data_IF_953596843438
#
_entry.id   IF_953596843438
#
_cell.length_a   1.000
_cell.length_b   1.000
_cell.length_c   1.000
_cell.angle_alpha   90.00
_cell.angle_beta   90.00
_cell.angle_gamma   90.00
#
_symmetry.space_group_name_H-M   'P 1'
#
loop_
_entity.id
_entity.type
_entity.pdbx_description
1 polymer ?
#
# COMPACT_ATOMS: atom_id res chain seq x y z
N UNK A 1 -24.71 9.15 12.06
CA UNK A 1 -23.87 8.43 13.02
C UNK A 1 -24.26 7.32 12.92
N UNK A 2 -25.38 6.95 13.70
CA UNK A 2 -26.16 5.04 13.42
C UNK A 2 -26.20 4.02 12.35
N UNK A 3 -26.46 4.91 11.04
CA UNK A 3 -26.60 4.47 10.37
C UNK A 3 -25.46 3.70 9.42
N UNK A 4 -24.36 4.43 9.65
CA UNK A 4 -22.59 4.03 9.28
C UNK A 4 -22.41 2.79 10.06
N UNK A 5 -22.41 3.09 11.45
CA UNK A 5 -22.12 1.71 12.53
C UNK A 5 -23.08 0.96 11.85
N UNK A 6 -24.35 0.88 11.62
CA UNK A 6 -24.85 -0.48 11.25
C UNK A 6 -24.86 -1.30 10.06
N UNK A 7 -24.36 -0.25 9.11
CA UNK A 7 -24.00 -0.69 8.13
C UNK A 7 -22.43 -1.96 7.75
N UNK A 8 -21.74 -1.39 9.08
CA UNK A 8 -20.98 -2.34 9.77
C UNK A 8 -21.15 -3.63 9.79
N UNK A 9 -22.03 -3.45 10.69
CA UNK A 9 -22.72 -5.18 10.66
C UNK A 9 -23.48 -5.84 9.59
N UNK A 10 -24.38 -4.99 9.09
CA UNK A 10 -24.67 -5.53 7.59
C UNK A 10 -23.63 -6.12 6.77
N UNK A 11 -22.58 -5.71 6.47
CA UNK A 11 -21.92 -5.79 5.34
C UNK A 11 -21.10 -7.30 6.29
N UNK A 12 -20.70 -7.42 7.08
CA UNK A 12 -19.87 -8.49 7.55
C UNK A 12 -20.52 -9.77 7.55
N UNK A 13 -22.49 -9.64 7.89
CA UNK A 13 -23.42 -10.73 7.78
C UNK A 13 -23.28 -11.01 6.52
N UNK A 14 -23.49 -9.92 5.72
CA UNK A 14 -24.19 -10.10 3.64
C UNK A 14 -22.49 -10.84 3.64
N UNK A 15 -21.06 -10.79 3.80
CA UNK A 15 -19.57 -11.25 3.19
C UNK A 15 -19.93 -12.64 3.66
N UNK A 16 -20.39 -13.20 4.83
CA UNK A 16 -20.10 -14.57 5.36
C UNK A 16 -21.47 -15.17 4.55
N UNK A 17 -22.34 -14.69 4.31
CA UNK A 17 -23.25 -15.53 3.82
C UNK A 17 -23.05 -15.82 1.94
N UNK A 18 -22.17 -14.41 1.51
CA UNK A 18 -22.34 -14.67 0.50
C UNK A 18 -21.06 -15.64 0.13
N UNK A 19 -20.12 -15.89 1.05
CA UNK A 19 -18.99 -16.85 1.44
C UNK A 19 -19.72 -18.64 1.44
N UNK A 20 -20.80 -18.53 2.03
CA UNK A 20 -21.47 -19.85 2.54
C UNK A 20 -22.06 -19.98 1.40
N UNK A 21 -22.82 -19.17 0.34
CA UNK A 21 -23.61 -19.82 -0.76
C UNK A 21 -22.63 -20.26 -1.35
N UNK A 22 -21.06 -19.13 -1.58
CA UNK A 22 -20.28 -19.78 -2.65
C UNK A 22 -19.89 -21.51 -2.42
N UNK A 23 -19.42 -21.51 -1.04
CA UNK A 23 -19.50 -23.16 -0.38
C UNK A 23 -20.22 -24.08 -0.78
N UNK A 24 -21.34 -23.36 -0.88
CA UNK A 24 -22.91 -24.37 -1.09
C UNK A 24 -23.19 -24.48 -2.51
N UNK A 25 -22.05 -23.62 -3.58
CA UNK A 25 -22.05 -23.61 -5.38
C UNK A 25 -23.74 -23.15 -5.03
N UNK A 26 -24.19 -22.08 -4.54
CA UNK A 26 -25.47 -21.55 -4.78
C UNK A 26 -25.17 -19.90 -5.56
N UNK A 27 -24.42 -20.28 -6.33
CA UNK A 27 -23.74 -19.28 -7.83
C UNK A 27 -24.40 -17.88 -7.59
N UNK A 28 -25.48 -18.31 -8.10
CA UNK A 28 -26.24 -16.70 -8.64
C UNK A 28 -26.87 -16.22 -7.46
N UNK A 29 -27.29 -16.85 -6.05
CA UNK A 29 -27.58 -15.86 -4.61
C UNK A 29 -26.60 -15.53 -4.50
N UNK A 30 -25.52 -15.89 -4.21
CA UNK A 30 -23.91 -15.50 -3.79
C UNK A 30 -23.84 -13.84 -4.21
N UNK A 31 -23.95 -13.97 -5.94
CA UNK A 31 -24.16 -12.86 -6.52
C UNK A 31 -25.32 -12.00 -6.12
N UNK A 32 -26.41 -12.41 -6.00
CA UNK A 32 -27.24 -11.42 -5.57
C UNK A 32 -26.97 -10.75 -4.58
N UNK A 33 -26.40 -11.40 -3.42
CA UNK A 33 -26.24 -10.54 -1.55
C UNK A 33 -25.26 -9.72 -2.16
N UNK A 34 -24.22 -9.84 -2.72
CA UNK A 34 -23.19 -9.11 -3.15
C UNK A 34 -23.45 -7.23 -3.85
N UNK A 35 -24.40 -7.83 -4.67
CA UNK A 35 -25.18 -6.77 -5.13
C UNK A 35 -26.16 -6.37 -4.76
N UNK A 36 -27.02 -6.85 -3.44
CA UNK A 36 -27.59 -6.20 -2.20
C UNK A 36 -26.46 -4.87 -1.56
N UNK A 37 -25.89 -5.93 -1.50
CA UNK A 37 -24.74 -5.01 -0.28
C UNK A 37 -23.97 -3.75 -0.76
N UNK A 38 -23.53 -3.84 -2.52
CA UNK A 38 -22.87 -2.96 -2.98
C UNK A 38 -24.39 -1.91 -3.44
N UNK A 39 -25.39 -2.11 -3.77
CA UNK A 39 -26.42 -0.95 -3.94
C UNK A 39 -26.99 0.10 -2.87
N UNK A 40 -27.21 -0.87 -1.67
CA UNK A 40 -27.72 -0.47 -0.47
C UNK A 40 -26.52 0.13 -0.12
N UNK A 41 -25.55 -0.01 0.12
CA UNK A 41 -24.19 -0.03 1.25
C UNK A 41 -23.36 0.85 -0.13
N UNK A 42 -23.27 1.61 -0.92
CA UNK A 42 -22.09 1.64 -1.83
C UNK A 42 -21.38 2.03 -1.04
N UNK A 43 -19.46 2.00 -2.10
CA UNK A 43 -18.36 2.49 -1.31
C UNK A 43 -18.40 3.69 -1.19
N UNK A 44 -18.62 4.54 -1.01
CA UNK A 44 -18.42 6.49 -1.42
C UNK A 44 -19.04 6.97 -0.17
N UNK A 45 -20.29 6.20 0.69
CA UNK A 45 -21.05 6.19 1.78
C UNK A 45 -20.61 6.61 3.04
N UNK A 46 -20.16 5.53 3.32
CA UNK A 46 -20.07 4.43 4.62
C UNK A 46 -18.86 4.34 5.43
N UNK A 47 -17.88 5.08 4.71
CA UNK A 47 -16.45 4.37 4.97
C UNK A 47 -16.17 2.53 5.35
N UNK A 48 -15.20 2.49 6.38
CA UNK A 48 -14.86 1.42 6.53
C UNK A 48 -14.60 0.29 5.86
N UNK A 49 -13.88 0.55 4.51
CA UNK A 49 -13.69 -0.14 3.30
C UNK A 49 -12.87 -1.45 3.88
N UNK A 50 -12.19 -1.59 4.77
CA UNK A 50 -11.92 -3.53 4.88
C UNK A 50 -13.24 -4.60 4.96
N UNK A 51 -14.57 -4.05 4.98
CA UNK A 51 -15.94 -4.61 5.18
C UNK A 51 -16.32 -4.53 3.35
N UNK A 52 -15.66 -3.64 2.68
CA UNK A 52 -15.89 -3.80 1.43
C UNK A 52 -15.07 -4.96 0.67
N UNK A 53 -14.09 -5.10 0.78
CA UNK A 53 -12.75 -6.21 0.70
C UNK A 53 -13.85 -7.91 -0.02
N UNK A 54 -14.00 -8.24 1.12
CA UNK A 54 -14.43 -9.66 0.48
C UNK A 54 -15.66 -9.15 -0.47
N UNK A 55 -16.43 -8.48 -0.67
CA UNK A 55 -16.68 -8.46 -2.38
C UNK A 55 -16.23 -8.04 -3.28
N UNK A 56 -14.73 -8.07 -3.26
CA UNK A 56 -13.90 -7.49 -4.19
C UNK A 56 -14.17 -9.68 -4.47
N UNK A 57 -13.41 -10.40 -3.75
CA UNK A 57 -12.94 -11.87 -4.20
C UNK A 57 -13.92 -12.89 -3.98
N UNK A 58 -15.46 -11.86 -3.45
CA UNK A 58 -16.92 -12.49 -3.56
C UNK A 58 -17.09 -12.30 -4.95
N UNK A 59 -16.80 -11.30 -6.34
CA UNK A 59 -17.33 -11.34 -7.43
C UNK A 59 -16.54 -11.78 -8.08
N UNK A 60 -15.21 -12.13 -7.67
CA UNK A 60 -14.27 -13.06 -8.57
C UNK A 60 -14.97 -14.59 -8.90
N UNK A 61 -15.50 -15.46 -7.58
CA UNK A 61 -15.99 -16.02 -6.83
C UNK A 61 -16.68 -16.14 -7.52
N UNK A 62 -18.12 -15.63 -8.26
CA UNK A 62 -18.78 -15.86 -8.95
C UNK A 62 -18.89 -15.76 -9.70
N UNK A 63 -18.29 -15.57 -10.68
CA UNK A 63 -17.64 -15.31 -12.43
C UNK A 63 -18.04 -13.70 -12.92
N UNK A 64 -18.15 -12.37 -11.80
CA UNK A 64 -18.38 -11.20 -12.05
C UNK A 64 -16.81 -10.45 -12.14
N UNK A 65 -15.71 -10.90 -12.57
CA UNK A 65 -14.83 -10.76 -13.17
C UNK A 65 -14.45 -8.73 -13.01
N UNK A 66 -15.11 -8.37 -14.10
CA UNK A 66 -15.01 -6.99 -14.32
C UNK A 66 -15.47 -6.11 -12.98
N UNK A 67 -16.87 -6.25 -12.52
CA UNK A 67 -17.04 -5.69 -11.26
C UNK A 67 -16.19 -5.87 -10.26
N UNK A 68 -15.78 -7.39 -9.52
CA UNK A 68 -14.87 -7.36 -9.11
C UNK A 68 -13.35 -6.28 -9.08
N UNK A 69 -12.81 -6.22 -9.98
CA UNK A 69 -11.51 -5.29 -10.86
C UNK A 69 -12.27 -3.62 -10.58
N UNK A 70 -13.37 -3.90 -10.99
CA UNK A 70 -14.02 -2.22 -11.02
C UNK A 70 -14.06 -1.42 -9.39
N UNK A 71 -14.61 -2.79 -8.35
CA UNK A 71 -14.00 -2.42 -6.90
C UNK A 71 -13.22 -2.28 -6.06
N UNK A 72 -12.03 -2.85 -6.93
CA UNK A 72 -10.68 -3.07 -6.63
C UNK A 72 -10.42 -1.67 -6.86
N UNK A 73 -10.23 -1.00 -8.08
CA UNK A 73 -10.34 0.26 -8.61
C UNK A 73 -10.67 1.41 -7.55
N UNK A 74 -11.65 1.16 -7.68
CA UNK A 74 -12.40 2.31 -6.12
C UNK A 74 -11.30 2.37 -4.87
N UNK A 75 -11.47 0.83 -4.48
CA UNK A 75 -10.66 0.44 -3.09
C UNK A 75 -9.23 1.32 -3.17
N UNK A 76 -8.89 0.81 -3.91
CA UNK A 76 -6.83 0.95 -4.51
C UNK A 76 -7.14 2.67 -4.29
N UNK A 77 -7.99 3.37 -5.39
CA UNK A 77 -7.82 5.02 -4.94
C UNK A 77 -8.11 5.62 -4.07
N UNK A 78 -8.94 4.99 -3.28
CA UNK A 78 -8.90 5.61 -1.34
C UNK A 78 -7.71 5.47 -0.75
N UNK A 79 -7.02 4.44 -0.88
CA UNK A 79 -6.33 4.25 -0.16
C UNK A 79 -4.83 4.93 -0.89
N UNK A 80 -4.59 4.98 -2.39
CA UNK A 80 -3.25 6.01 -3.18
C UNK A 80 -3.83 7.11 -2.85
N UNK A 81 -5.04 7.78 -2.44
CA UNK A 81 -4.74 8.85 -2.51
C UNK A 81 -4.76 9.52 -1.19
N UNK A 82 -5.25 8.35 -0.25
CA UNK A 82 -4.59 8.94 1.34
C UNK A 82 -2.79 8.94 1.28
N UNK A 83 -2.43 7.43 1.03
CA UNK A 83 -0.63 7.61 1.32
C UNK A 83 -0.24 8.77 0.41
N UNK A 84 -0.93 8.74 -0.79
CA UNK A 84 -0.19 10.17 -1.73
C UNK A 84 -0.07 11.37 -0.97
N UNK A 85 -1.33 11.97 -0.08
CA UNK A 85 -1.55 12.77 0.72
C UNK A 85 -0.57 12.87 2.02
N UNK A 86 -0.20 11.92 2.82
CA UNK A 86 0.47 11.59 3.57
C UNK A 86 2.21 12.04 3.00
N UNK A 87 2.49 11.05 2.34
CA UNK A 87 3.83 11.00 1.34
C UNK A 87 4.33 12.72 1.06
N UNK A 88 3.06 13.58 0.57
CA UNK A 88 3.38 14.79 0.17
C UNK A 88 3.83 15.71 1.48
N UNK A 89 3.33 15.14 2.65
CA UNK A 89 3.85 15.76 4.32
C UNK A 89 5.18 15.81 4.34
N UNK A 90 5.87 16.96 5.27
CA UNK A 90 7.08 16.67 6.02
C UNK A 90 7.78 15.47 7.00
N UNK A 91 8.46 14.90 6.82
CA UNK A 91 8.97 13.64 7.88
C UNK A 91 8.62 13.34 8.82
N UNK A 92 8.47 14.75 9.85
CA UNK A 92 8.41 14.56 11.00
C UNK A 92 6.75 14.76 11.42
N UNK A 93 6.13 15.00 10.40
CA UNK A 93 4.49 15.02 10.50
C UNK A 93 4.12 14.15 10.22
N UNK A 94 5.43 13.16 9.24
CA UNK A 94 4.30 11.86 8.77
C UNK A 94 4.72 11.09 9.87
N UNK A 95 5.68 11.01 10.36
CA UNK A 95 5.43 10.12 11.82
C UNK A 95 4.38 10.37 12.88
N UNK A 96 3.40 11.27 12.64
CA UNK A 96 2.64 11.61 13.33
C UNK A 96 1.22 10.96 13.20
N UNK A 97 1.37 10.53 11.72
CA UNK A 97 0.63 9.46 10.96
C UNK A 97 0.45 8.23 10.73
N UNK A 98 1.41 7.53 11.91
CA UNK A 98 1.94 5.86 11.06
C UNK A 98 0.76 5.04 11.79
N UNK A 99 -0.16 5.40 12.81
CA UNK A 99 -1.56 4.77 12.60
C UNK A 99 -2.47 4.84 11.60
N UNK A 100 -2.52 6.25 10.53
CA UNK A 100 -3.20 6.21 9.66
C UNK A 100 -2.81 4.91 8.52
N UNK A 101 -1.12 5.54 8.43
CA UNK A 101 -0.21 5.01 6.57
C UNK A 101 0.02 3.22 6.71
N UNK A 102 0.40 3.15 8.16
CA UNK A 102 0.42 1.71 8.47
C UNK A 102 -0.86 0.48 7.58
N UNK A 103 -1.79 1.00 8.64
CA UNK A 103 -3.08 0.00 8.26
C UNK A 103 -3.63 0.22 6.28
N UNK A 104 -3.58 1.75 6.05
CA UNK A 104 -3.97 2.16 4.50
C UNK A 104 -3.09 1.06 3.60
N UNK A 105 -1.31 1.03 3.61
CA UNK A 105 -0.46 0.01 3.22
C UNK A 105 -0.73 -0.81 3.26
N UNK A 106 -1.77 -1.65 4.43
CA UNK A 106 -1.86 -2.81 4.74
C UNK A 106 -3.31 -3.13 3.99
N UNK A 107 -3.85 -2.46 4.13
CA UNK A 107 -5.02 -2.76 3.41
C UNK A 107 -4.94 -2.56 1.62
N UNK A 108 -4.16 -2.06 1.26
CA UNK A 108 -3.51 -2.04 -0.15
C UNK A 108 -3.06 -3.16 -0.95
N UNK A 109 -2.36 -4.01 -0.26
CA UNK A 109 -1.50 -5.03 0.21
C UNK A 109 -2.62 -5.86 -0.41
N UNK A 110 -3.87 -6.03 1.24
CA UNK A 110 -4.72 -7.33 1.12
C UNK A 110 -5.76 -6.89 0.16
N UNK A 111 -6.19 -5.75 -1.03
CA UNK A 111 -6.61 -5.39 -1.89
C UNK A 111 -5.78 -6.41 -3.20
N UNK A 112 -4.24 -6.10 -3.31
CA UNK A 112 -3.17 -6.79 -4.05
C UNK A 112 -3.47 -8.25 -3.80
N UNK A 113 -3.63 -9.17 -2.85
CA UNK A 113 -3.76 -10.36 -2.25
C UNK A 113 -5.22 -11.03 -2.78
N UNK A 114 -6.05 -10.21 -2.99
CA UNK A 114 -7.45 -10.85 -3.19
C UNK A 114 -7.23 -10.91 -5.07
N UNK A 115 -6.12 -10.09 -5.65
CA UNK A 115 -6.12 -10.29 -7.35
C UNK A 115 -5.31 -11.76 -7.38
N UNK A 116 -4.21 -11.91 -6.93
CA UNK A 116 -2.79 -13.04 -6.84
C UNK A 116 -4.01 -14.18 -6.61
N UNK A 117 -5.32 -13.84 -5.63
CA UNK A 117 -5.50 -15.06 -5.17
C UNK A 117 -6.73 -15.73 -5.57
N UNK A 118 -7.62 -15.16 -6.88
CA UNK A 118 -8.44 -14.87 -7.91
C UNK A 118 -7.57 -15.06 -9.15
N UNK A 119 -5.87 -15.24 -9.67
CA UNK A 119 -5.06 -15.66 -10.54
C UNK A 119 -5.42 -14.37 -12.14
N UNK A 120 -5.80 -13.13 -11.35
CA UNK A 120 -5.86 -11.83 -12.02
C UNK A 120 -4.20 -11.73 -12.75
N UNK A 121 -3.75 -12.08 -12.75
CA UNK A 121 -2.01 -12.31 -12.80
C UNK A 121 -1.48 -10.54 -13.20
N UNK A 122 -1.94 -10.47 -14.23
CA UNK A 122 -1.83 -9.02 -15.00
C UNK A 122 -2.15 -7.63 -14.01
N UNK A 123 -3.07 -7.58 -13.52
CA UNK A 123 -3.55 -6.50 -12.59
C UNK A 123 -2.89 -6.84 -11.41
N UNK A 124 -2.28 -8.08 -11.01
CA UNK A 124 -1.72 -8.47 -9.48
C UNK A 124 -0.41 -7.76 -9.79
N UNK A 125 0.36 -8.00 -11.00
CA UNK A 125 1.35 -7.48 -11.27
C UNK A 125 1.62 -6.20 -11.23
N UNK A 126 0.97 -5.34 -11.87
CA UNK A 126 0.96 -4.15 -12.36
C UNK A 126 0.69 -3.30 -11.05
N UNK A 127 -0.01 -4.07 -9.69
CA UNK A 127 -0.42 -3.38 -8.94
C UNK A 127 0.42 -3.16 -7.52
N UNK A 128 1.37 -4.77 -7.93
CA UNK A 128 2.74 -5.11 -7.00
C UNK A 128 3.94 -3.43 -7.06
N UNK A 129 3.45 -3.56 -8.20
CA UNK A 129 4.71 -3.09 -8.86
C UNK A 129 4.60 -1.54 -8.40
N UNK A 130 3.60 -1.18 -8.68
CA UNK A 130 3.14 0.24 -7.82
C UNK A 130 2.75 0.40 -6.55
N UNK A 131 2.58 -0.55 -5.62
CA UNK A 131 2.65 -0.73 -4.67
C UNK A 131 4.03 -0.73 -3.98
N UNK A 132 4.89 -1.14 -4.88
CA UNK A 132 6.71 -1.48 -4.21
C UNK A 132 6.99 0.53 -3.98
N UNK A 133 6.39 1.08 -5.14
CA UNK A 133 6.49 2.87 -5.09
C UNK A 133 6.07 3.11 -3.97
N UNK A 134 4.53 2.98 -3.18
CA UNK A 134 4.21 3.24 -2.09
C UNK A 134 5.24 3.12 -0.53
N UNK A 135 5.45 1.83 -0.62
CA UNK A 135 7.03 1.34 0.48
C UNK A 135 7.79 2.44 0.17
N UNK A 136 8.62 2.34 -0.69
CA UNK A 136 9.69 3.38 -1.02
C UNK A 136 9.44 4.76 -0.59
N UNK A 137 8.24 5.11 -0.57
CA UNK A 137 8.18 6.50 -0.44
C UNK A 137 7.97 6.70 1.45
N UNK A 138 7.66 5.36 1.68
CA UNK A 138 7.57 5.63 3.94
C UNK A 138 8.82 4.83 4.22
N UNK A 139 10.12 4.25 3.33
CA UNK A 139 11.30 3.38 3.60
C UNK A 139 11.92 3.88 4.84
N UNK A 140 11.71 4.89 4.97
CA UNK A 140 12.28 5.75 6.33
C UNK A 140 11.95 5.08 7.46
N UNK A 141 10.55 4.91 7.76
CA UNK A 141 10.16 3.89 9.07
C UNK A 141 10.33 2.70 9.24
N UNK A 142 11.34 2.14 7.69
CA UNK A 142 11.34 0.61 8.12
C UNK A 142 13.08 0.11 8.09
N UNK A 143 14.05 1.08 7.35
CA UNK A 143 15.26 1.41 7.58
C UNK A 143 15.35 1.56 9.21
N UNK A 144 15.45 0.50 9.61
CA UNK A 144 16.09 0.60 11.38
C UNK A 144 17.62 0.88 10.87
N UNK A 145 18.11 2.66 10.58
CA UNK A 145 19.28 2.69 11.23
C UNK A 145 19.66 3.66 12.36
N UNK A 146 19.94 3.09 13.81
CA UNK A 146 19.88 3.27 14.78
C UNK A 146 21.35 4.89 14.94
N UNK A 147 21.44 5.00 13.68
CA UNK A 147 22.44 5.99 13.54
C UNK A 147 21.62 7.51 13.43
N UNK A 148 20.07 7.50 12.48
CA UNK A 148 19.49 8.57 12.44
C UNK A 148 19.28 9.57 13.24
N UNK A 149 18.69 8.90 14.35
CA UNK A 149 18.21 9.55 15.18
C UNK A 149 19.67 10.33 16.15
N UNK A 150 20.81 10.08 15.77
CA UNK A 150 22.17 10.91 17.03
C UNK A 150 22.54 11.73 15.48
N UNK A 151 21.80 11.83 14.40
CA UNK A 151 22.47 12.97 13.74
C UNK A 151 21.72 14.40 14.17
N UNK A 152 22.19 15.48 15.07
CA UNK A 152 21.61 16.53 15.25
C UNK A 152 20.95 17.28 13.88
N UNK A 153 19.88 17.98 13.89
CA UNK A 153 18.87 18.67 12.74
C UNK A 153 20.36 19.15 12.09
N UNK A 154 20.37 19.06 11.02
CA UNK A 154 21.71 20.20 10.02
C UNK A 154 20.78 21.31 9.65
N UNK A 155 20.66 22.15 10.61
CA UNK A 155 20.05 23.96 10.40
C UNK A 155 21.55 24.86 10.30
N UNK A 156 22.04 24.23 8.53
CA UNK A 156 22.74 25.57 8.28
C UNK A 156 23.14 25.34 6.34
N UNK A 157 22.36 26.48 6.10
CA UNK A 157 22.07 26.86 4.47
C UNK A 157 23.96 26.81 4.31
N UNK A 158 24.52 26.57 4.36
CA UNK A 158 26.05 27.60 4.15
C UNK A 158 26.93 26.73 3.61
N UNK A 159 26.89 25.55 3.83
CA UNK A 159 27.92 24.16 3.11
C UNK A 159 27.79 23.96 1.89
N UNK A 160 27.57 25.25 0.59
CA UNK A 160 28.28 24.94 -0.62
C UNK A 160 29.63 25.31 -1.05
N UNK A 161 30.07 24.33 -1.43
CA UNK A 161 31.38 24.63 -2.51
C UNK A 161 32.86 24.13 -1.58
N UNK A 162 33.68 23.70 -2.70
CA UNK A 162 35.13 23.30 -2.52
C UNK A 162 35.48 21.59 -1.92
N UNK A 163 35.64 20.20 -2.98
CA UNK A 163 36.27 20.45 -3.81
C UNK A 163 35.79 19.65 -4.81
N UNK A 164 35.76 20.27 -6.14
CA UNK A 164 36.17 19.09 -7.15
C UNK A 164 37.19 19.95 -7.72
N UNK A 165 37.98 18.98 -8.89
CA UNK A 165 39.20 19.57 -9.26
C UNK A 165 40.48 19.68 -8.67
N UNK A 166 41.67 18.57 -8.48
CA UNK A 166 42.59 18.98 -9.82
C UNK A 166 43.42 17.38 -9.49
N UNK A 167 43.55 17.42 -10.83
CA UNK A 167 44.84 15.96 -11.32
C UNK A 167 46.53 16.17 -10.85
N UNK A 168 46.75 15.06 -10.97
CA UNK A 168 48.51 14.62 -10.46
C UNK A 168 49.71 15.19 -11.37
N UNK A 169 50.55 15.67 -10.53
CA UNK A 169 51.59 15.04 -11.36
C UNK A 169 53.22 14.35 -10.24
N UNK A 170 53.18 12.98 -10.61
CA UNK A 170 54.69 12.19 -10.75
C UNK A 170 55.51 12.88 -10.45
N UNK A 171 56.39 11.88 -10.00
CA UNK A 171 58.00 11.13 -10.20
C UNK A 171 58.82 11.20 -8.62
N UNK A 172 59.11 9.85 -8.58
CA UNK A 172 60.49 8.93 -8.02
C UNK A 172 61.91 9.98 -7.59
N UNK A 173 62.05 8.75 -6.91
CA UNK A 173 63.73 8.74 -6.66
C UNK A 173 64.32 8.36 -4.85
N UNK A 174 64.82 7.17 -4.58
CA UNK A 174 65.27 5.83 -5.20
C UNK A 174 66.09 4.75 -3.82
N UNK A 175 65.87 4.08 -3.89
CA UNK A 175 67.40 2.98 -3.47
C UNK A 175 67.08 2.90 -2.24
N UNK A 176 67.82 1.28 -1.35
CA UNK A 176 68.57 0.18 -1.72
C UNK A 176 68.46 -0.60 -0.65
N UNK A 177 68.54 -2.23 -1.89
CA UNK A 177 68.53 -3.43 -1.23
C UNK A 177 69.06 -4.29 0.10
N UNK A 178 67.93 -5.10 0.23
CA UNK A 178 68.68 -6.51 0.03
C UNK A 178 69.56 -6.87 0.49
N UNK A 179 70.72 -8.73 0.55
CA UNK A 179 69.69 -9.88 1.29
C UNK A 179 70.54 -10.24 2.31
N UNK A 180 70.04 -11.47 2.83
CA UNK A 180 70.31 -13.00 2.11
C UNK A 180 69.06 -13.84 3.10
#
# INVERSE_FOLDING_TARGET
PQTRTQALSFRGNLARLTETLIDENKIDKAKDIINIAMENMPVEHFGYYAFIEPFVDGYYKVGETEKARNLFQKLKKIYQERLDYFANLPFDEQRLFLDEIIPDLEAYSRNIDILITNQDKENAEKETLIFNEYIDKFERFYRNDPMEDLMPPTSDPDLIDSTSMDAIPEEIKDSIAVPE
#
